data_IF_538182823788
#
_entry.id   IF_538182823788
#
_cell.length_a   1.000
_cell.length_b   1.000
_cell.length_c   1.000
_cell.angle_alpha   90.00
_cell.angle_beta   90.00
_cell.angle_gamma   90.00
#
_symmetry.space_group_name_H-M   'P 1'
#
loop_
_entity.id
_entity.type
_entity.pdbx_description
1 polymer ?
#
# COMPACT_ATOMS: atom_id res chain seq x y z
N UNK A 1 -61.41 18.53 12.51
CA UNK A 1 -59.92 18.08 12.95
C UNK A 1 -59.36 18.49 11.70
N UNK A 2 -58.59 19.59 11.38
CA UNK A 2 -57.35 19.97 10.44
C UNK A 2 -56.51 18.65 9.54
N UNK A 3 -56.67 18.53 8.91
CA UNK A 3 -55.55 17.66 8.62
C UNK A 3 -54.25 18.10 8.59
N UNK A 4 -53.32 17.66 9.67
CA UNK A 4 -51.68 17.82 9.42
C UNK A 4 -50.83 17.31 8.42
N UNK A 5 -51.50 16.78 7.24
CA UNK A 5 -50.52 16.14 6.30
C UNK A 5 -49.98 16.77 5.63
N UNK A 6 -50.39 18.30 5.30
CA UNK A 6 -49.50 19.20 4.63
C UNK A 6 -47.74 19.51 4.21
N UNK A 7 -47.68 18.80 5.49
CA UNK A 7 -45.84 19.37 6.01
C UNK A 7 -45.06 17.80 5.88
N UNK A 8 -45.50 16.98 4.99
CA UNK A 8 -44.24 15.57 4.92
C UNK A 8 -43.75 15.74 3.74
N UNK A 9 -43.97 17.23 2.76
CA UNK A 9 -43.01 17.07 1.43
C UNK A 9 -42.11 17.91 1.59
N UNK A 10 -41.58 17.78 3.14
CA UNK A 10 -39.90 18.42 3.21
C UNK A 10 -39.05 17.97 4.31
N UNK A 11 -39.87 16.62 4.28
CA UNK A 11 -39.00 15.76 5.57
C UNK A 11 -38.06 14.39 4.65
N UNK A 12 -36.84 14.89 5.13
CA UNK A 12 -35.77 14.15 4.50
C UNK A 12 -35.98 12.73 5.15
N UNK A 13 -35.72 11.59 3.97
CA UNK A 13 -36.18 10.33 4.70
C UNK A 13 -35.57 9.51 5.74
N UNK A 14 -34.44 10.13 6.41
CA UNK A 14 -33.82 9.62 7.36
C UNK A 14 -34.68 10.08 8.43
N UNK A 15 -35.81 10.77 8.61
CA UNK A 15 -36.20 11.56 10.12
C UNK A 15 -37.42 10.69 10.19
N UNK A 16 -38.11 9.66 9.18
CA UNK A 16 -39.44 9.07 9.17
C UNK A 16 -38.60 7.42 10.34
N UNK A 17 -38.15 7.73 11.29
CA UNK A 17 -38.16 6.54 12.48
C UNK A 17 -39.55 5.91 13.13
N UNK A 18 -40.70 6.56 12.66
CA UNK A 18 -42.05 6.40 13.57
C UNK A 18 -43.08 6.62 12.70
N UNK A 19 -43.22 5.97 11.30
CA UNK A 19 -44.74 5.34 10.77
C UNK A 19 -45.51 4.52 11.15
N UNK A 20 -45.01 3.48 12.39
CA UNK A 20 -45.26 2.59 13.22
C UNK A 20 -46.26 2.53 14.40
N UNK A 21 -46.87 3.77 14.53
CA UNK A 21 -48.05 4.15 15.34
C UNK A 21 -48.84 4.55 14.85
N UNK A 22 -49.31 4.87 13.36
CA UNK A 22 -50.36 5.35 12.51
C UNK A 22 -51.12 4.13 12.81
N UNK A 23 -52.46 4.34 13.26
CA UNK A 23 -54.03 3.52 13.24
C UNK A 23 -54.74 3.32 12.03
N UNK A 24 -55.16 1.99 11.03
CA UNK A 24 -55.64 1.96 10.19
C UNK A 24 -56.26 3.09 9.15
N UNK A 25 -56.92 4.04 9.85
CA UNK A 25 -57.59 4.68 9.05
C UNK A 25 -57.29 5.58 8.15
N UNK A 26 -55.62 5.54 8.22
CA UNK A 26 -55.32 6.72 7.49
C UNK A 26 -54.12 6.55 6.58
N UNK A 27 -54.33 5.65 6.53
CA UNK A 27 -52.78 4.89 5.58
C UNK A 27 -52.98 5.00 4.13
N UNK A 28 -53.95 4.72 3.77
CA UNK A 28 -54.70 4.39 2.48
C UNK A 28 -53.80 5.50 1.23
N UNK A 29 -53.39 6.65 1.72
CA UNK A 29 -52.72 7.70 1.19
C UNK A 29 -51.18 7.55 1.39
N UNK A 30 -50.94 6.31 2.07
CA UNK A 30 -49.13 6.50 2.17
C UNK A 30 -48.66 5.65 1.20
N UNK A 31 -50.13 4.22 0.57
CA UNK A 31 -49.51 3.54 -0.62
C UNK A 31 -49.15 3.34 -1.93
N UNK A 32 -48.75 4.91 -1.90
CA UNK A 32 -48.06 5.42 -3.68
C UNK A 32 -46.93 6.03 -3.06
N UNK A 33 -46.40 5.97 -2.25
CA UNK A 33 -44.74 6.04 -1.63
C UNK A 33 -44.37 4.56 -1.54
N UNK A 34 -43.65 3.96 -2.59
CA UNK A 34 -42.54 2.98 -2.65
C UNK A 34 -41.89 3.53 -2.24
N UNK A 35 -41.90 3.03 -0.58
CA UNK A 35 -40.24 3.07 -0.23
C UNK A 35 -39.12 2.32 -0.53
N UNK A 36 -38.74 2.48 -1.95
CA UNK A 36 -37.63 1.73 -2.32
C UNK A 36 -36.44 1.93 -1.19
N UNK A 37 -36.36 0.34 0.19
CA UNK A 37 -35.18 0.67 0.88
C UNK A 37 -34.16 0.65 0.40
N UNK A 38 -33.41 1.00 0.99
CA UNK A 38 -31.84 0.65 0.38
C UNK A 38 -31.56 -0.36 -0.38
N UNK A 39 -31.04 0.13 -1.80
CA UNK A 39 -30.63 -1.84 -1.92
C UNK A 39 -29.09 -1.64 -1.59
N UNK A 40 -28.79 -2.78 -1.19
CA UNK A 40 -27.23 -2.96 -0.36
C UNK A 40 -26.59 -3.57 -1.47
N UNK A 41 -25.04 -3.36 -2.21
CA UNK A 41 -24.60 -3.88 -2.90
C UNK A 41 -24.13 -5.93 -2.44
N UNK A 42 -23.91 -6.42 -3.34
CA UNK A 42 -24.07 -7.61 -2.87
C UNK A 42 -22.39 -7.55 -3.54
N UNK A 43 -21.47 -8.48 -3.55
CA UNK A 43 -20.59 -8.77 -4.51
C UNK A 43 -19.43 -9.96 -3.92
N UNK A 44 -18.93 -10.91 -4.22
CA UNK A 44 -18.01 -12.07 -4.40
C UNK A 44 -16.60 -11.64 -4.72
N UNK A 45 -15.59 -12.63 -4.41
CA UNK A 45 -14.11 -12.41 -4.50
C UNK A 45 -13.65 -11.84 -3.61
N UNK A 46 -12.00 -12.19 -3.17
CA UNK A 46 -11.29 -13.02 -2.27
C UNK A 46 -11.91 -12.91 -0.98
N UNK A 47 -10.97 -12.75 0.31
CA UNK A 47 -11.41 -12.81 1.53
C UNK A 47 -12.30 -12.61 1.99
N UNK A 48 -13.81 -12.65 2.42
CA UNK A 48 -14.76 -11.57 2.89
C UNK A 48 -14.90 -11.54 4.31
N UNK A 49 -14.40 -10.57 4.94
CA UNK A 49 -15.19 -10.19 6.07
C UNK A 49 -16.24 -8.72 6.63
N UNK A 50 -16.94 -9.14 7.79
CA UNK A 50 -17.74 -7.93 7.99
C UNK A 50 -17.00 -6.72 9.04
N UNK A 51 -17.59 -5.16 8.89
CA UNK A 51 -16.44 -4.89 9.70
C UNK A 51 -17.90 -3.49 9.76
N UNK A 52 -18.86 -3.47 11.07
CA UNK A 52 -19.92 -2.76 11.08
C UNK A 52 -20.75 -3.42 9.98
N UNK A 53 -21.16 -2.14 9.38
CA UNK A 53 -22.08 -2.02 8.36
C UNK A 53 -21.20 -2.37 7.34
N UNK A 54 -19.78 -2.73 6.92
CA UNK A 54 -19.41 -2.98 5.80
C UNK A 54 -19.15 -4.24 5.49
N UNK A 55 -18.90 -4.76 4.54
CA UNK A 55 -18.39 -5.90 3.69
C UNK A 55 -17.08 -5.14 3.62
N UNK A 56 -15.66 -6.25 3.87
CA UNK A 56 -14.87 -5.85 3.00
C UNK A 56 -14.21 -7.00 2.81
N UNK A 57 -13.70 -7.02 1.56
CA UNK A 57 -12.75 -7.94 0.74
C UNK A 57 -11.17 -8.16 0.62
N UNK A 58 -10.84 -8.61 1.01
CA UNK A 58 -9.17 -8.78 0.93
C UNK A 58 -8.91 -9.63 0.27
N UNK A 59 -7.79 -9.64 -0.86
CA UNK A 59 -7.01 -10.10 -2.01
C UNK A 59 -5.82 -9.71 -1.72
N UNK A 60 -5.06 -11.45 -1.27
CA UNK A 60 -3.65 -11.19 -1.05
C UNK A 60 -2.45 -12.09 -2.21
N UNK A 61 -4.09 -12.47 -3.21
CA UNK A 61 -3.44 -12.49 -4.70
C UNK A 61 -4.24 -12.27 -6.11
N UNK A 62 -4.15 -12.32 -7.37
CA UNK A 62 -5.16 -11.71 -7.93
C UNK A 62 -6.12 -12.74 -8.31
N UNK A 63 -7.28 -12.16 -9.09
CA UNK A 63 -8.67 -12.97 -8.60
C UNK A 63 -9.56 -11.51 -9.17
N UNK A 64 -11.14 -12.09 -9.16
CA UNK A 64 -12.05 -11.09 -9.83
C UNK A 64 -12.75 -11.10 -8.08
N UNK A 65 -13.14 -9.60 -8.85
CA UNK A 65 -14.20 -8.95 -7.95
C UNK A 65 -15.73 -8.96 -8.26
N UNK A 66 -17.03 -9.29 -8.12
CA UNK A 66 -17.88 -9.55 -9.01
C UNK A 66 -18.77 -8.61 -8.29
N UNK A 67 -19.46 -8.02 -8.56
CA UNK A 67 -20.47 -7.01 -8.19
C UNK A 67 -22.17 -7.60 -8.69
N UNK A 68 -22.62 -8.85 -8.22
CA UNK A 68 -24.00 -9.17 -8.36
C UNK A 68 -25.50 -8.55 -8.25
N UNK A 69 -25.50 -7.70 -7.09
CA UNK A 69 -26.38 -6.48 -7.10
C UNK A 69 -25.85 -4.85 -6.46
N UNK A 70 -26.18 -4.40 -7.45
CA UNK A 70 -25.68 -2.49 -7.31
C UNK A 70 -26.53 -2.21 -5.76
N UNK A 71 -25.62 -1.79 -5.24
CA UNK A 71 -26.44 -0.82 -4.67
C UNK A 71 -26.91 0.31 -4.84
N UNK A 72 -27.65 1.09 -4.23
CA UNK A 72 -28.62 2.55 -4.43
C UNK A 72 -26.89 3.45 -4.36
N UNK A 73 -26.21 3.84 -3.50
CA UNK A 73 -25.01 4.04 -3.68
C UNK A 73 -24.00 4.42 -4.97
N UNK A 74 -23.85 2.89 -5.29
CA UNK A 74 -23.32 2.62 -6.11
C UNK A 74 -21.88 2.89 -6.27
N UNK A 75 -21.17 3.18 -5.09
CA UNK A 75 -19.95 3.03 -4.45
C UNK A 75 -19.23 2.20 -3.83
N UNK A 76 -18.00 2.45 -4.10
CA UNK A 76 -16.92 1.00 -3.07
C UNK A 76 -15.53 1.75 -2.54
N UNK A 77 -14.97 2.12 -1.03
CA UNK A 77 -13.62 2.26 -1.34
C UNK A 77 -12.73 1.21 -1.53
N UNK A 78 -11.29 1.54 -1.87
CA UNK A 78 -10.51 0.63 -1.98
C UNK A 78 -8.81 1.19 -1.39
N UNK A 79 -8.30 0.06 -1.08
CA UNK A 79 -6.89 -0.04 -0.95
C UNK A 79 -5.63 -0.56 -1.80
N UNK A 80 -4.99 0.01 -2.81
CA UNK A 80 -4.66 -0.89 -3.65
C UNK A 80 -2.90 -0.74 -3.59
N UNK A 81 -2.54 -1.72 -2.87
CA UNK A 81 -1.44 -1.49 -2.58
C UNK A 81 -0.31 -2.29 -3.51
N UNK A 82 0.87 -2.25 -4.15
CA UNK A 82 1.76 -2.66 -5.21
C UNK A 82 2.75 -3.86 -4.83
N UNK A 83 3.16 -4.62 -5.28
CA UNK A 83 4.93 -5.60 -4.50
C UNK A 83 5.86 -4.26 -3.98
N UNK A 84 6.31 -4.65 -3.22
CA UNK A 84 7.93 -3.97 -2.77
C UNK A 84 8.74 -4.61 -3.74
N UNK A 85 9.98 -3.70 -3.99
CA UNK A 85 11.50 -4.19 -4.38
C UNK A 85 12.14 -4.69 -3.43
N UNK A 86 13.25 -5.82 -3.63
CA UNK A 86 14.06 -6.28 -3.54
C UNK A 86 15.14 -5.38 -2.97
N UNK A 87 15.59 -5.12 -2.11
CA UNK A 87 17.15 -4.69 -1.39
C UNK A 87 18.22 -5.08 -2.61
N UNK A 88 18.98 -4.49 -2.84
CA UNK A 88 20.46 -5.08 -3.60
C UNK A 88 21.65 -5.59 -2.80
N UNK A 89 22.75 -6.19 -3.68
CA UNK A 89 23.48 -6.91 -2.42
C UNK A 89 25.13 -5.97 -2.43
N UNK A 90 25.86 -6.28 -1.76
CA UNK A 90 27.44 -5.44 -1.65
C UNK A 90 27.29 -4.64 -1.45
N UNK A 91 27.33 -3.85 -0.29
CA UNK A 91 26.72 -2.44 -0.03
C UNK A 91 25.52 -1.65 -0.55
N UNK A 92 24.76 -2.93 -0.52
CA UNK A 92 23.40 -2.60 -1.65
C UNK A 92 22.60 -1.81 -1.15
N UNK A 93 21.64 -0.59 -1.35
CA UNK A 93 20.47 0.19 -1.20
C UNK A 93 19.32 -1.14 -0.71
N UNK A 94 18.32 -0.28 0.27
CA UNK A 94 17.17 -0.98 0.57
C UNK A 94 16.36 -1.00 -0.63
N UNK A 95 15.26 -1.78 -0.81
CA UNK A 95 13.98 -1.61 -1.35
C UNK A 95 13.59 -0.78 -1.41
N UNK A 96 12.31 0.09 -2.23
CA UNK A 96 10.63 0.80 -2.33
C UNK A 96 9.94 0.13 -1.82
N UNK A 97 9.10 0.71 -0.92
CA UNK A 97 7.85 0.25 -0.86
C UNK A 97 6.95 0.17 -2.13
N UNK A 98 5.94 -0.64 -2.36
CA UNK A 98 4.96 -1.00 -3.59
C UNK A 98 4.18 0.56 -3.47
N UNK A 99 3.95 1.08 -4.32
CA UNK A 99 2.41 2.42 -4.68
C UNK A 99 1.41 1.67 -3.78
N UNK A 100 0.83 3.00 -3.39
CA UNK A 100 -0.12 2.83 -1.86
C UNK A 100 -1.49 3.93 -3.09
N UNK A 101 -2.32 3.61 -3.09
CA UNK A 101 -3.25 4.09 -3.51
C UNK A 101 -4.58 3.81 -3.13
N UNK A 102 -5.14 5.15 -2.50
CA UNK A 102 -7.13 4.15 -1.58
C UNK A 102 -7.42 5.87 -1.76
N UNK A 103 -9.04 5.74 -2.18
CA UNK A 103 -10.14 6.40 -2.05
C UNK A 103 -11.41 5.81 -1.48
N UNK A 104 -12.20 6.53 -1.03
CA UNK A 104 -13.77 6.28 -0.38
C UNK A 104 -14.72 6.45 -1.33
N UNK A 105 -14.74 6.60 -2.79
CA UNK A 105 -16.07 6.91 -3.41
C UNK A 105 -15.77 6.54 -4.69
N UNK A 106 -15.53 5.43 -5.18
CA UNK A 106 -15.00 4.75 -6.47
C UNK A 106 -16.23 3.99 -6.90
N UNK A 107 -16.82 5.25 -8.21
CA UNK A 107 -18.26 4.58 -8.40
C UNK A 107 -18.34 3.41 -8.89
N UNK A 108 -18.97 2.41 -9.02
CA UNK A 108 -18.69 0.94 -10.37
C UNK A 108 -20.08 0.57 -10.28
N UNK A 109 -20.40 -0.34 -11.12
CA UNK A 109 -21.54 -1.23 -11.74
C UNK A 109 -21.14 -2.65 -11.12
N UNK A 110 -22.90 -2.94 -11.66
CA UNK A 110 -23.05 -4.71 -11.61
C UNK A 110 -21.85 -5.17 -12.55
N UNK A 111 -20.72 -5.68 -12.33
CA UNK A 111 -20.48 -6.15 -13.48
C UNK A 111 -18.87 -6.83 -12.06
N UNK A 112 -17.82 -7.65 -13.56
CA UNK A 112 -16.76 -8.28 -13.04
C UNK A 112 -15.92 -7.37 -13.30
N UNK A 113 -15.04 -7.27 -12.04
CA UNK A 113 -13.69 -6.71 -12.29
C UNK A 113 -12.49 -7.49 -11.90
N UNK A 114 -11.50 -7.64 -12.64
CA UNK A 114 -10.10 -8.12 -12.34
C UNK A 114 -9.53 -7.41 -11.42
N UNK A 115 -9.01 -8.24 -10.75
CA UNK A 115 -8.08 -7.78 -9.41
C UNK A 115 -6.46 -8.22 -9.95
N UNK A 116 -5.61 -7.55 -9.72
CA UNK A 116 -4.48 -7.89 -9.97
C UNK A 116 -3.59 -7.66 -8.93
N UNK A 117 -3.11 -8.58 -8.20
CA UNK A 117 -2.06 -8.22 -7.07
C UNK A 117 -0.30 -8.48 -7.43
N UNK A 118 0.51 -7.56 -6.73
CA UNK A 118 1.57 -7.69 -7.97
C UNK A 118 2.69 -8.03 -6.80
N UNK A 119 3.34 -9.11 -7.12
CA UNK A 119 4.63 -9.97 -5.99
C UNK A 119 5.59 -8.84 -5.74
N UNK A 120 6.56 -9.32 -4.63
CA UNK A 120 7.63 -8.80 -4.43
C UNK A 120 8.40 -8.87 -5.31
N UNK A 121 9.57 -8.12 -5.54
CA UNK A 121 10.67 -8.21 -6.28
C UNK A 121 11.48 -9.83 -5.21
N UNK A 122 11.97 -10.02 -5.88
CA UNK A 122 12.95 -11.54 -5.85
C UNK A 122 14.11 -10.72 -4.76
N UNK A 123 14.57 -11.35 -3.61
CA UNK A 123 16.05 -11.45 -3.59
C UNK A 123 17.03 -11.41 -4.60
N UNK A 124 18.19 -11.01 -4.25
CA UNK A 124 19.21 -11.24 -5.08
C UNK A 124 20.21 -11.95 -4.14
N UNK A 125 21.31 -13.16 -4.86
CA UNK A 125 22.73 -13.18 -4.34
C UNK A 125 23.71 -13.08 -5.58
N UNK A 126 23.69 -12.39 -6.67
CA UNK A 126 24.05 -11.92 -7.26
C UNK A 126 24.87 -10.81 -7.33
N UNK A 127 25.68 -10.24 -8.03
CA UNK A 127 26.16 -8.67 -8.13
C UNK A 127 25.03 -7.87 -9.17
N UNK A 128 24.35 -7.43 -8.22
CA UNK A 128 23.01 -6.16 -9.48
C UNK A 128 22.26 -5.39 -8.11
N UNK A 129 21.60 -4.58 -8.98
CA UNK A 129 20.19 -3.84 -8.47
C UNK A 129 19.42 -4.68 -7.55
N UNK A 130 18.56 -4.10 -7.06
CA UNK A 130 17.40 -4.85 -6.37
C UNK A 130 16.07 -4.96 -7.16
N UNK A 131 15.63 -5.98 -7.51
CA UNK A 131 14.57 -6.47 -8.16
C UNK A 131 13.38 -5.34 -7.63
N UNK A 132 12.72 -5.00 -9.21
CA UNK A 132 11.60 -4.25 -8.77
C UNK A 132 10.51 -5.29 -8.46
N UNK A 133 9.56 -4.62 -7.53
CA UNK A 133 8.40 -5.23 -7.64
C UNK A 133 7.06 -5.19 -8.89
N UNK A 134 6.13 -5.88 -8.38
CA UNK A 134 4.69 -5.65 -9.74
C UNK A 134 3.71 -4.87 -9.23
N UNK A 135 3.39 -4.16 -10.49
CA UNK A 135 2.09 -3.38 -9.82
C UNK A 135 1.15 -3.99 -9.59
N UNK A 136 0.29 -3.69 -8.78
CA UNK A 136 -1.15 -3.81 -8.42
C UNK A 136 -2.65 -3.47 -9.10
N UNK A 137 -3.27 -3.89 -9.66
CA UNK A 137 -4.45 -3.09 -10.40
C UNK A 137 -6.25 -3.53 -9.78
N UNK A 138 -6.77 -2.72 -9.89
CA UNK A 138 -8.30 -3.00 -9.22
C UNK A 138 -8.64 -1.70 -10.27
N UNK A 139 -9.65 -2.04 -11.31
CA UNK A 139 -10.32 -1.40 -12.33
C UNK A 139 -9.59 -0.93 -12.88
N UNK A 140 -9.68 0.69 -12.90
CA UNK A 140 -8.57 1.71 -13.68
C UNK A 140 -7.76 2.22 -12.69
N UNK A 141 -7.02 1.47 -11.67
CA UNK A 141 -6.60 2.40 -10.44
C UNK A 141 -5.08 1.02 -10.62
N UNK A 142 -3.92 1.58 -10.89
CA UNK A 142 -2.79 0.84 -11.00
C UNK A 142 -1.63 1.45 -10.04
N UNK A 143 -1.52 0.89 -9.10
CA UNK A 143 -0.27 0.85 -8.31
C UNK A 143 0.70 0.20 -8.27
N UNK A 144 1.89 1.38 -8.35
CA UNK A 144 3.39 0.82 -9.09
C UNK A 144 4.05 -0.08 -8.52
N UNK A 145 4.78 -0.57 -8.67
CA UNK A 145 5.64 -1.35 -8.08
C UNK A 145 7.04 -0.42 -7.71
N UNK A 146 7.45 -0.91 -6.11
CA UNK A 146 8.60 -0.68 -5.88
C UNK A 146 9.67 -0.63 -6.52
N UNK A 147 10.52 0.89 -6.49
CA UNK A 147 11.95 0.95 -6.85
C UNK A 147 13.07 -0.34 -6.29
N UNK A 148 14.14 -0.86 -7.19
CA UNK A 148 14.92 -1.55 -6.59
C UNK A 148 16.12 -0.79 -5.82
N UNK A 149 16.99 -1.79 -4.90
CA UNK A 149 17.79 -0.85 -4.09
C UNK A 149 18.86 -0.53 -5.37
N UNK A 150 19.41 -0.07 -5.02
CA UNK A 150 20.86 0.64 -5.74
C UNK A 150 22.63 -0.17 -5.60
N UNK A 151 22.84 -0.42 -6.68
CA UNK A 151 24.14 -1.12 -6.51
C UNK A 151 25.39 -0.63 -7.66
N UNK A 152 25.96 -0.21 -7.13
CA UNK A 152 26.93 0.77 -7.85
C UNK A 152 26.64 1.93 -8.80
N UNK A 153 24.95 2.13 -8.08
CA UNK A 153 24.09 3.43 -8.86
C UNK A 153 23.03 4.09 -8.35
N UNK A 154 22.46 4.85 -8.34
CA UNK A 154 21.44 4.85 -7.77
C UNK A 154 20.39 4.09 -7.52
N UNK A 155 19.45 4.29 -6.88
CA UNK A 155 18.10 3.46 -6.24
C UNK A 155 17.13 4.18 -7.63
N UNK A 156 16.57 2.08 -8.39
CA UNK A 156 15.43 2.84 -8.85
C UNK A 156 14.50 3.38 -8.34
N UNK A 157 13.71 3.83 -9.52
CA UNK A 157 12.27 4.67 -9.39
C UNK A 157 11.15 3.91 -9.23
N UNK A 158 10.39 4.28 -8.45
CA UNK A 158 8.94 3.25 -8.03
C UNK A 158 7.89 4.02 -7.77
N UNK A 159 6.34 3.18 -7.15
CA UNK A 159 5.99 3.52 -6.27
C UNK A 159 6.49 3.95 -5.01
N UNK A 160 7.62 3.36 -4.46
CA UNK A 160 8.63 4.03 -3.88
C UNK A 160 9.69 3.98 -4.60
N UNK A 161 10.41 4.94 -4.14
CA UNK A 161 12.13 4.74 -4.59
C UNK A 161 12.78 3.68 -3.74
N UNK A 162 13.99 3.12 -4.52
CA UNK A 162 14.80 2.45 -4.03
C UNK A 162 16.06 3.29 -2.94
N UNK A 163 16.31 2.78 -2.43
CA UNK A 163 17.93 3.58 -1.42
C UNK A 163 18.84 3.72 -2.43
N UNK A 164 19.90 4.24 -2.45
CA UNK A 164 21.02 4.56 -3.41
C UNK A 164 22.39 3.43 -3.20
N UNK A 165 23.40 3.16 -3.34
CA UNK A 165 24.69 2.71 -2.99
C UNK A 165 25.81 3.67 -2.83
N UNK A 166 25.77 3.16 -1.14
CA UNK A 166 27.23 3.76 -0.47
C UNK A 166 28.59 4.12 -0.52
N UNK A 167 28.92 2.91 -1.68
CA UNK A 167 30.48 2.69 -1.94
C UNK A 167 30.98 3.69 -3.25
N UNK A 168 31.78 4.46 -3.02
CA UNK A 168 31.93 5.34 -4.26
C UNK A 168 32.02 6.74 -4.48
N UNK A 169 31.21 6.95 -3.82
CA UNK A 169 29.94 8.31 -3.71
C UNK A 169 28.59 7.86 -2.96
N UNK A 170 27.59 9.29 -2.53
CA UNK A 170 26.50 8.82 -2.27
C UNK A 170 25.75 9.09 -3.38
N UNK A 171 25.48 8.01 -4.04
CA UNK A 171 24.45 7.53 -5.62
C UNK A 171 23.08 7.59 -4.28
N UNK A 172 22.38 7.98 -5.00
CA UNK A 172 21.24 9.57 -4.99
C UNK A 172 20.63 7.77 -4.64
N UNK A 173 19.29 8.22 -4.30
CA UNK A 173 18.13 7.36 -4.15
C UNK A 173 16.99 7.81 -5.10
N UNK A 174 16.04 6.78 -5.37
CA UNK A 174 15.21 6.50 -6.54
C UNK A 174 13.80 7.71 -6.09
N UNK A 175 13.80 8.03 -7.56
CA UNK A 175 12.33 8.90 -6.84
C UNK A 175 11.20 7.76 -6.80
N UNK A 176 10.29 8.21 -5.53
CA UNK A 176 9.17 7.92 -5.48
C UNK A 176 8.07 8.47 -6.21
N UNK A 177 6.89 7.86 -6.29
CA UNK A 177 5.33 8.39 -7.44
C UNK A 177 6.06 8.31 -8.32
N UNK A 178 6.37 7.33 -8.89
CA UNK A 178 6.98 7.06 -10.40
C UNK A 178 6.11 5.78 -10.94
N UNK A 179 4.80 6.01 -11.92
CA UNK A 179 4.85 7.16 -12.22
C UNK A 179 3.84 8.12 -11.55
N UNK A 180 4.16 9.69 -12.24
CA UNK A 180 3.34 10.54 -10.97
C UNK A 180 1.77 9.74 -10.94
N UNK A 181 1.06 10.19 -9.64
CA UNK A 181 -0.03 10.24 -9.75
C UNK A 181 -0.49 11.50 -8.25
N UNK A 182 -1.76 11.62 -8.38
CA UNK A 182 -2.35 12.30 -7.35
C UNK A 182 -3.92 12.02 -6.82
N UNK A 183 -3.69 11.63 -4.97
CA UNK A 183 -2.37 12.05 -4.33
C UNK A 183 -1.16 11.03 -4.56
N UNK A 184 -0.07 11.34 -4.31
CA UNK A 184 1.14 10.61 -4.24
C UNK A 184 1.22 9.13 -3.96
N UNK A 185 1.31 8.28 -4.59
CA UNK A 185 1.54 6.63 -4.38
C UNK A 185 3.02 6.09 -3.60
N UNK A 186 3.79 7.04 -3.15
CA UNK A 186 4.62 7.32 -2.11
C UNK A 186 6.12 7.79 -2.81
N UNK A 187 6.98 7.87 -1.82
CA UNK A 187 7.82 8.32 -1.76
C UNK A 187 9.46 8.22 -1.73
N UNK A 188 10.29 8.95 -2.16
CA UNK A 188 11.48 8.59 -2.58
C UNK A 188 12.29 7.47 -1.58
N UNK A 189 13.37 7.11 -1.99
CA UNK A 189 14.56 6.53 -1.54
C UNK A 189 15.44 7.58 -0.87
N UNK A 190 16.69 7.43 0.45
CA UNK A 190 17.58 8.25 0.64
C UNK A 190 18.82 7.58 -0.42
N UNK A 191 19.80 8.77 -0.54
CA UNK A 191 20.97 8.26 -1.23
C UNK A 191 21.97 7.81 -0.07
N UNK A 192 22.97 7.05 -0.68
CA UNK A 192 24.03 6.42 0.29
C UNK A 192 24.40 7.49 1.03
N UNK A 193 25.49 6.92 1.93
CA UNK A 193 26.13 7.48 3.14
C UNK A 193 27.19 8.35 2.57
N UNK A 194 27.41 9.60 2.79
CA UNK A 194 28.54 10.38 2.19
C UNK A 194 29.53 9.96 2.50
N UNK A 195 30.60 10.16 1.84
CA UNK A 195 31.71 9.36 1.97
C UNK A 195 32.82 8.92 0.97
N UNK A 196 33.85 9.31 0.21
CA UNK A 196 34.68 8.63 -0.65
C UNK A 196 36.02 7.90 -0.29
N UNK A 197 35.87 6.91 -0.75
CA UNK A 197 37.19 5.50 -0.91
C UNK A 197 37.31 5.18 0.14
N UNK A 198 37.15 5.29 1.84
CA UNK A 198 37.04 3.73 2.95
C UNK A 198 36.15 3.94 3.74
N UNK A 199 36.34 2.36 3.74
CA UNK A 199 35.26 2.23 4.82
C UNK A 199 35.08 2.58 6.15
N UNK A 200 34.02 2.46 7.14
CA UNK A 200 32.53 1.88 6.85
C UNK A 200 31.21 2.71 5.48
N UNK A 201 31.16 2.22 5.01
CA UNK A 201 29.89 2.55 3.87
C UNK A 201 28.56 1.63 4.41
N UNK A 202 27.44 2.87 4.30
CA UNK A 202 26.59 2.67 4.36
C UNK A 202 25.58 3.00 3.11
N UNK A 203 24.68 2.54 2.71
CA UNK A 203 23.87 2.36 1.66
C UNK A 203 22.53 2.93 2.12
N UNK A 204 21.70 3.81 1.34
CA UNK A 204 20.34 4.10 1.44
C UNK A 204 19.40 3.54 2.06
N UNK A 205 18.47 3.87 2.66
CA UNK A 205 16.83 2.83 2.71
C UNK A 205 15.82 3.69 1.35
N UNK A 206 15.12 2.37 1.34
CA UNK A 206 14.17 2.42 0.02
C UNK A 206 12.72 3.77 0.85
N UNK A 207 12.57 4.40 0.22
CA UNK A 207 11.48 5.24 0.08
C UNK A 207 9.86 4.15 0.75
N UNK A 208 9.64 4.86 1.98
CA UNK A 208 7.94 4.05 2.16
C UNK A 208 6.84 5.33 1.50
N UNK A 209 5.74 4.34 1.36
CA UNK A 209 4.19 5.09 0.92
C UNK A 209 3.98 5.92 2.59
N UNK A 210 4.26 6.64 3.51
CA UNK A 210 4.12 7.39 3.89
C UNK A 210 4.63 8.49 4.60
N UNK A 211 5.90 8.05 4.41
CA UNK A 211 7.22 8.80 4.23
C UNK A 211 8.15 8.31 3.80
N UNK A 212 9.30 9.41 2.89
CA UNK A 212 10.55 9.37 2.27
C UNK A 212 11.62 8.46 3.47
N UNK A 213 12.47 7.72 2.96
CA UNK A 213 13.90 7.53 3.68
C UNK A 213 14.48 8.28 4.41
N UNK A 214 14.68 8.50 5.34
CA UNK A 214 15.69 9.55 5.50
C UNK A 214 16.67 9.60 5.50
N UNK A 215 17.02 10.93 5.34
CA UNK A 215 18.56 11.66 4.85
C UNK A 215 19.84 10.67 5.81
N UNK A 216 20.80 9.90 5.29
CA UNK A 216 22.18 9.89 6.07
C UNK A 216 22.89 10.88 6.10
N UNK A 217 23.03 11.12 7.53
CA UNK A 217 23.71 12.33 7.63
C UNK A 217 25.44 12.40 8.15
N UNK A 218 25.30 10.92 8.44
CA UNK A 218 26.92 10.39 9.10
C UNK A 218 27.22 9.22 7.85
N UNK A 219 28.90 9.25 7.87
CA UNK A 219 29.62 8.45 7.06
C UNK A 219 29.35 7.25 7.97
N UNK A 220 28.95 6.03 7.49
CA UNK A 220 29.39 4.92 7.72
C UNK A 220 27.93 4.07 8.07
N UNK A 221 27.03 4.77 8.31
CA UNK A 221 25.81 4.45 8.49
C UNK A 221 24.86 3.77 7.66
N UNK A 222 24.36 3.02 7.29
CA UNK A 222 23.30 2.54 6.74
C UNK A 222 21.89 3.41 6.99
N UNK A 223 21.01 3.75 6.23
CA UNK A 223 19.94 4.45 5.80
C UNK A 223 18.30 3.65 6.15
N UNK A 224 17.86 3.87 7.34
CA UNK A 224 16.30 3.57 7.53
C UNK A 224 15.62 3.68 6.46
N UNK A 225 14.42 2.27 5.89
CA UNK A 225 13.28 2.67 5.15
C UNK A 225 12.50 3.60 5.52
N UNK A 226 11.60 4.16 5.05
CA UNK A 226 10.69 5.02 5.10
C UNK A 226 9.53 4.55 5.78
N UNK A 227 8.69 5.48 6.60
CA UNK A 227 7.32 4.66 7.22
C UNK A 227 6.34 4.40 6.21
N UNK A 228 5.71 3.15 6.41
CA UNK A 228 4.57 2.93 5.55
C UNK A 228 2.89 3.97 6.42
N UNK A 229 2.35 3.41 5.33
CA UNK A 229 0.96 4.40 5.28
C UNK A 229 -0.12 3.65 6.37
N UNK A 230 -0.79 4.16 7.27
CA UNK A 230 -1.92 3.26 7.98
C UNK A 230 -3.22 3.46 7.51
N UNK A 231 -4.26 2.55 7.42
CA UNK A 231 -5.59 2.52 6.97
C UNK A 231 -6.11 1.66 7.77
N UNK A 232 -7.62 2.01 8.31
CA UNK A 232 -8.60 1.32 8.89
C UNK A 232 -9.53 1.12 7.65
N UNK A 233 -9.38 0.42 6.62
CA UNK A 233 -10.47 -0.22 5.73
C UNK A 233 -10.80 -1.64 5.92
N UNK A 234 -10.23 -2.22 7.00
CA UNK A 234 -10.09 -3.31 7.31
C UNK A 234 -10.95 -3.67 9.02
N UNK A 235 -10.92 -2.15 9.52
CA UNK A 235 -11.96 -2.35 10.80
C UNK A 235 -11.08 -1.74 11.37
N UNK A 236 -9.58 -2.13 11.48
CA UNK A 236 -8.73 -1.95 12.50
C UNK A 236 -7.55 -1.04 11.70
N UNK A 237 -6.59 -0.07 12.40
CA UNK A 237 -5.63 0.70 12.06
C UNK A 237 -4.43 -0.13 11.68
N UNK A 238 -3.85 -0.69 10.17
CA UNK A 238 -2.64 -1.16 10.13
C UNK A 238 -2.04 -1.07 8.99
N UNK A 239 -0.71 -0.45 9.65
CA UNK A 239 -0.12 0.37 8.68
C UNK A 239 0.91 -0.96 7.89
N UNK A 240 1.15 -0.15 6.51
CA UNK A 240 1.50 -0.98 5.34
C UNK A 240 2.52 0.19 4.40
N UNK A 241 3.47 -0.80 3.91
CA UNK A 241 4.19 0.07 2.55
C UNK A 241 5.25 0.57 3.09
N UNK A 242 6.08 -0.31 4.37
CA UNK A 242 7.05 0.53 4.99
C UNK A 242 8.42 -0.22 4.00
N UNK A 243 9.32 0.85 3.70
CA UNK A 243 10.58 0.75 2.71
C UNK A 243 12.04 -0.30 3.51
N UNK A 244 12.62 -0.97 2.91
CA UNK A 244 13.72 -1.27 3.16
C UNK A 244 14.92 -0.32 3.71
N UNK A 245 15.44 -1.09 4.58
CA UNK A 245 16.73 -0.33 4.89
C UNK A 245 17.94 -0.72 4.13
N UNK A 246 18.45 0.02 4.24
CA UNK A 246 19.93 -0.12 3.44
C UNK A 246 20.81 -1.43 3.77
N UNK A 247 21.77 -1.52 3.38
CA UNK A 247 23.01 -2.58 3.46
C UNK A 247 24.33 -1.50 4.36
N UNK A 248 25.10 -2.20 5.06
CA UNK A 248 26.28 -1.50 6.05
C UNK A 248 27.54 -2.54 5.59
N UNK A 249 29.04 -2.26 5.41
CA UNK A 249 29.90 -2.93 4.75
C UNK A 249 30.43 -3.48 6.44
N UNK A 250 30.72 -3.12 7.32
CA UNK A 250 31.71 -3.75 8.13
C UNK A 250 31.95 -4.44 9.32
N UNK A 251 30.91 -3.13 10.38
CA UNK A 251 30.82 -3.42 12.04
C UNK A 251 29.30 -2.85 12.24
N UNK A 252 29.03 -2.02 11.61
CA UNK A 252 27.77 -1.65 11.72
C UNK A 252 26.26 -1.99 12.14
N UNK A 253 25.60 -1.75 12.41
CA UNK A 253 23.94 -2.66 11.96
C UNK A 253 23.65 -1.49 10.49
N UNK A 254 22.82 -2.73 9.77
CA UNK A 254 22.25 -2.61 8.56
C UNK A 254 20.93 -1.11 9.27
N UNK A 255 20.55 -0.81 8.23
CA UNK A 255 19.66 -0.02 8.00
C UNK A 255 18.52 -0.20 8.52
N UNK A 256 17.62 -0.03 9.61
CA UNK A 256 16.05 -0.93 9.92
C UNK A 256 15.10 -0.56 9.02
N UNK A 257 14.17 -1.39 8.83
CA UNK A 257 13.23 -1.49 7.74
C UNK A 257 12.24 -0.46 8.19
N UNK A 258 11.43 0.11 7.33
CA UNK A 258 10.26 1.17 8.05
C UNK A 258 9.11 0.44 8.29
N UNK A 259 8.07 0.73 9.51
CA UNK A 259 7.02 0.97 9.88
C UNK A 259 6.20 0.08 8.51
N UNK A 260 5.43 -1.46 8.71
CA UNK A 260 4.58 -1.61 7.99
C UNK A 260 4.98 -2.45 6.88
N UNK A 261 6.14 -3.41 7.67
CA UNK A 261 6.32 -4.20 6.87
C UNK A 261 7.95 -4.11 5.57
N UNK A 262 9.00 -3.08 5.90
CA UNK A 262 9.43 -3.19 5.32
C UNK A 262 10.87 -3.98 6.01
N UNK A 263 11.37 -4.77 5.24
CA UNK A 263 12.86 -5.66 6.11
C UNK A 263 14.00 -4.88 6.56
N UNK A 264 14.91 -5.19 7.26
CA UNK A 264 15.96 -4.35 7.80
C UNK A 264 17.12 -4.96 6.72
N UNK A 265 18.23 -3.98 6.62
CA UNK A 265 19.24 -4.32 6.02
C UNK A 265 20.03 -5.08 6.75
N UNK A 266 21.56 -5.57 6.40
CA UNK A 266 22.47 -6.29 7.41
C UNK A 266 23.92 -5.87 6.93
N UNK A 267 24.74 -5.81 8.10
CA UNK A 267 26.22 -6.27 7.51
C UNK A 267 26.62 -7.91 7.75
N UNK A 268 25.58 -8.29 7.57
CA UNK A 268 26.11 -9.91 7.43
C UNK A 268 25.85 -10.90 6.22
N UNK A 269 25.45 -11.81 6.23
CA UNK A 269 25.00 -12.61 4.94
C UNK A 269 23.73 -12.48 4.52
N UNK A 270 22.78 -12.32 5.29
CA UNK A 270 21.49 -12.32 5.08
C UNK A 270 20.65 -10.83 5.21
N UNK A 271 20.07 -10.10 4.63
CA UNK A 271 19.20 -9.16 4.67
C UNK A 271 17.72 -10.08 5.28
N UNK A 272 16.80 -8.89 5.86
CA UNK A 272 15.54 -9.49 6.25
C UNK A 272 14.78 -9.30 4.82
N UNK A 273 13.65 -10.23 4.76
CA UNK A 273 12.47 -9.69 3.35
C UNK A 273 11.54 -8.99 4.07
N UNK A 274 10.92 -8.37 3.40
CA UNK A 274 9.51 -7.39 3.25
C UNK A 274 8.85 -8.98 4.31
N UNK A 275 7.62 -7.79 4.79
CA UNK A 275 6.47 -8.95 4.86
C UNK A 275 5.81 -8.83 3.86
N UNK A 276 4.92 -10.15 3.72
CA UNK A 276 4.30 -10.66 1.99
C UNK A 276 2.95 -9.56 2.67
N UNK A 277 2.18 -8.85 1.53
CA UNK A 277 0.98 -8.74 1.43
C UNK A 277 0.63 -7.32 2.33
N UNK A 278 2.17 -6.71 2.37
CA UNK A 278 2.33 -5.37 2.62
C UNK A 278 2.97 -4.57 1.66
N UNK A 279 3.33 -4.97 0.64
CA UNK A 279 3.75 -3.74 -0.67
C UNK A 279 5.20 -3.61 0.03
N UNK A 280 6.21 -4.14 1.41
CA UNK A 280 6.93 -3.57 1.77
C UNK A 280 8.69 -3.91 0.64
N UNK A 281 9.07 -3.14 1.13
CA UNK A 281 10.73 -2.85 0.48
C UNK A 281 11.27 -3.84 1.44
N UNK A 282 12.49 -4.85 0.54
CA UNK A 282 13.27 -5.89 0.88
C UNK A 282 14.89 -4.84 1.47
N UNK A 283 15.46 -5.58 2.88
CA UNK A 283 16.58 -5.01 3.06
C UNK A 283 18.01 -5.36 2.15
N UNK A 284 18.21 -4.46 2.15
CA UNK A 284 19.67 -4.10 1.30
C UNK A 284 21.15 -5.14 2.05
N UNK A 285 22.14 -5.85 1.81
CA UNK A 285 23.19 -6.91 2.01
C UNK A 285 23.97 -5.90 1.92
N UNK A 286 25.25 -5.41 3.08
CA UNK A 286 26.01 -5.10 3.32
C UNK A 286 27.26 -5.81 3.07
N UNK A 287 27.21 -7.22 3.73
CA UNK A 287 28.57 -8.06 3.19
C UNK A 287 28.56 -8.66 1.82
N UNK A 288 30.28 -8.68 2.06
CA UNK A 288 30.55 -9.72 0.87
C UNK A 288 30.24 -11.09 0.73
N UNK A 289 30.24 -11.94 -0.51
CA UNK A 289 29.35 -13.56 -0.86
C UNK A 289 29.91 -14.41 0.58
N UNK A 290 28.98 -15.26 0.92
CA UNK A 290 28.08 -15.32 -0.17
C UNK A 290 26.67 -15.05 0.90
N UNK A 291 26.05 -14.03 0.21
CA UNK A 291 25.26 -13.57 0.63
C UNK A 291 23.91 -12.96 0.18
N UNK A 292 23.04 -13.05 0.55
CA UNK A 292 21.48 -12.25 -0.11
C UNK A 292 20.76 -10.91 0.47
N UNK A 293 20.43 -10.36 -0.06
CA UNK A 293 19.27 -8.91 -0.04
C UNK A 293 18.43 -9.59 0.02
N UNK A 294 17.37 -8.80 0.47
CA UNK A 294 15.74 -8.82 1.68
C UNK A 294 15.05 -9.36 -0.19
N UNK A 295 14.21 -9.91 0.30
CA UNK A 295 13.14 -9.74 -1.34
C UNK A 295 12.23 -9.22 -0.42
N UNK A 296 11.38 -8.29 -1.63
CA UNK A 296 9.98 -7.01 -1.42
C UNK A 296 8.67 -8.19 -0.72
N UNK A 297 7.93 -7.66 0.08
CA UNK A 297 6.81 -8.08 0.41
C UNK A 297 5.47 -7.99 -1.15
N UNK A 298 4.59 -9.15 -1.23
CA UNK A 298 3.54 -8.66 -2.35
C UNK A 298 2.82 -7.53 -1.81
N UNK A 299 1.90 -7.09 -2.93
CA UNK A 299 1.30 -6.18 -2.52
C UNK A 299 -0.55 -6.46 -2.01
N UNK A 300 -1.38 -5.83 -2.03
CA UNK A 300 -2.48 -6.20 -1.59
C UNK A 300 -3.63 -5.67 -2.13
N UNK A 301 -4.81 -6.15 -2.72
CA UNK A 301 -6.31 -5.10 -2.38
C UNK A 301 -6.94 -5.22 -1.90
N UNK A 302 -7.71 -4.09 -0.81
CA UNK A 302 -8.68 -4.79 -0.44
C UNK A 302 -10.17 -3.46 -0.98
N UNK A 303 -10.95 -3.84 -0.91
CA UNK A 303 -12.42 -3.33 -1.52
C UNK A 303 -13.22 -3.49 -0.12
N UNK A 304 -14.37 -2.16 0.02
CA UNK A 304 -14.87 -2.32 1.01
C UNK A 304 -15.94 -1.60 0.42
N UNK A 305 -17.33 -2.05 1.12
CA UNK A 305 -18.82 -1.60 0.43
C UNK A 305 -20.03 -1.37 1.52
N UNK A 306 -20.56 -0.52 1.70
CA UNK A 306 -22.04 -1.00 2.55
C UNK A 306 -22.88 -1.86 2.21
N UNK A 307 -23.33 -2.97 3.09
CA UNK A 307 -24.12 -3.43 2.67
C UNK A 307 -25.34 -3.62 3.70
N UNK A 308 -25.54 -3.14 4.81
CA UNK A 308 -26.86 -2.81 5.78
C UNK A 308 -26.77 -1.35 6.37
#
# INVERSE_FOLDING_TARGET
MANQVEKLSTIGITDIEKVNTLTDDNIEKINTLEFAGAIYTVATGGTITTDGDYKVHVFNSSGTFEITTLGTDAVVQYLVIAGGAGGAVYEGGGGGAGGYRTAADMSVSATSYSVTVGAGGASRSDAGQGNRGSDSVFNSITSAGGGGGGRGAAGDDGGSGGGGYGNGGPYAGGSGNTPSTSPSQGNDGSAGSPGYSYSPYGSGGGGGAGAAAPAIATSGIAGAGGAGSASSITGSSVTRGGGGGGGERTTGAGGAGGSGGGGAGTSATYSANATVNTGGGGGGNGGYSPGASGAGGSGVVIIRYLFQ
#
